data_IF_338513386356
#
_entry.id   IF_338513386356
#
_cell.length_a   1.000
_cell.length_b   1.000
_cell.length_c   1.000
_cell.angle_alpha   90.00
_cell.angle_beta   90.00
_cell.angle_gamma   90.00
#
_symmetry.space_group_name_H-M   'P 1'
#
loop_
_entity.id
_entity.type
_entity.pdbx_description
1 polymer ?
#
# COMPACT_ATOMS: atom_id res chain seq x y z
N UNK A 1 13.09 8.79 -18.65
CA UNK A 1 11.96 9.49 -18.01
C UNK A 1 11.97 8.36 -17.04
N UNK A 2 11.35 8.98 -15.55
CA UNK A 2 11.09 7.62 -14.42
C UNK A 2 8.99 7.83 -14.45
N UNK A 3 8.75 6.70 -15.44
CA UNK A 3 7.25 7.28 -15.34
C UNK A 3 6.48 7.01 -13.76
N UNK A 4 5.59 7.90 -13.27
CA UNK A 4 4.99 7.69 -11.84
C UNK A 4 3.59 7.66 -11.98
N UNK A 5 3.27 6.89 -10.87
CA UNK A 5 1.90 6.76 -10.58
C UNK A 5 1.49 7.27 -9.29
N UNK A 6 0.23 8.24 -9.57
CA UNK A 6 -0.74 8.49 -8.10
C UNK A 6 -1.39 7.68 -7.53
N UNK A 7 -1.34 7.28 -6.03
CA UNK A 7 -1.98 6.50 -5.67
C UNK A 7 -2.71 7.54 -4.07
N UNK A 8 -3.27 6.80 -3.66
CA UNK A 8 -3.66 7.13 -2.27
C UNK A 8 -3.31 5.97 -0.85
N UNK A 9 -2.72 6.77 -0.02
CA UNK A 9 -2.58 5.91 1.09
C UNK A 9 -3.30 6.47 2.00
N UNK A 10 -3.94 5.61 2.92
CA UNK A 10 -4.69 6.58 3.73
C UNK A 10 -5.36 7.07 3.68
N UNK A 11 -6.01 7.42 2.71
CA UNK A 11 -6.30 8.87 2.23
C UNK A 11 -5.74 9.88 1.73
N UNK A 12 -4.27 9.54 1.98
CA UNK A 12 -3.22 10.58 1.63
C UNK A 12 -2.82 10.35 0.14
N UNK A 13 -2.68 11.67 -0.52
CA UNK A 13 -2.31 11.06 -2.22
C UNK A 13 -0.17 11.22 -1.77
N UNK A 14 -0.12 10.24 -2.97
CA UNK A 14 1.58 10.36 -3.15
C UNK A 14 1.60 9.68 -4.10
N UNK A 15 2.79 10.15 -4.83
CA UNK A 15 3.10 9.58 -5.87
C UNK A 15 4.46 9.07 -5.86
N UNK A 16 4.37 7.19 -6.71
CA UNK A 16 5.71 6.74 -6.97
C UNK A 16 5.96 6.43 -7.64
N UNK A 17 6.91 5.45 -8.40
CA UNK A 17 7.26 5.05 -9.62
C UNK A 17 6.38 3.90 -10.13
N UNK A 18 6.46 3.94 -11.56
CA UNK A 18 5.49 3.43 -12.21
C UNK A 18 6.04 1.70 -12.26
N UNK A 19 5.39 0.74 -11.57
CA UNK A 19 5.70 -0.79 -12.00
C UNK A 19 6.15 -1.05 -10.16
N UNK A 20 6.16 -0.36 -8.95
CA UNK A 20 6.27 -0.03 -7.78
C UNK A 20 5.47 -1.57 -7.71
N UNK A 21 5.65 -1.96 -6.64
CA UNK A 21 4.60 -3.21 -5.90
C UNK A 21 4.35 -2.45 -4.42
N UNK A 22 3.02 -3.16 -3.97
CA UNK A 22 2.45 -2.89 -2.59
C UNK A 22 3.53 -2.90 -1.64
N UNK A 23 4.70 -3.70 -1.72
CA UNK A 23 5.80 -3.83 -0.26
C UNK A 23 6.85 -2.55 -0.90
N UNK A 24 6.84 -2.02 -1.69
CA UNK A 24 7.60 -0.44 -1.82
C UNK A 24 6.65 0.41 -1.29
N UNK A 25 5.71 0.66 -1.67
CA UNK A 25 4.91 1.99 -1.46
C UNK A 25 4.44 1.62 0.40
N UNK A 26 4.44 0.53 1.29
CA UNK A 26 4.21 0.33 2.49
C UNK A 26 5.80 0.60 3.25
N UNK A 27 6.76 0.11 2.47
CA UNK A 27 8.22 0.66 3.14
C UNK A 27 8.48 1.63 3.35
N UNK A 28 8.13 2.40 2.23
CA UNK A 28 7.95 3.69 1.65
C UNK A 28 7.09 5.14 3.16
N UNK A 29 5.76 4.22 3.64
CA UNK A 29 5.21 4.89 4.29
C UNK A 29 5.67 4.51 5.56
N UNK A 30 6.42 3.73 6.17
CA UNK A 30 7.18 3.09 7.13
C UNK A 30 6.24 2.98 8.45
N UNK A 31 5.70 1.83 7.79
CA UNK A 31 4.80 1.39 8.55
C UNK A 31 5.18 0.20 9.71
N UNK A 32 4.99 0.27 11.16
CA UNK A 32 5.44 -0.50 11.86
C UNK A 32 4.31 -1.99 12.06
N UNK A 33 4.86 -3.09 12.47
CA UNK A 33 4.33 -4.21 12.16
C UNK A 33 3.01 -4.24 14.01
N UNK A 34 2.22 -5.15 14.09
CA UNK A 34 1.19 -5.24 13.05
C UNK A 34 0.31 -4.46 12.85
N UNK A 35 0.30 -4.88 10.96
CA UNK A 35 -0.85 -3.99 10.24
C UNK A 35 -1.26 -5.40 9.52
N UNK A 36 -2.28 -4.57 8.72
CA UNK A 36 -2.80 -4.94 7.00
C UNK A 36 -3.48 -4.24 6.46
N UNK A 37 -3.35 -4.62 5.14
CA UNK A 37 -3.56 -3.98 4.38
C UNK A 37 -4.20 -3.87 3.34
N UNK A 38 -5.33 -2.94 2.82
CA UNK A 38 -6.12 -3.36 1.73
C UNK A 38 -5.88 -2.36 0.47
N UNK A 39 -6.22 -3.21 -0.92
CA UNK A 39 -5.99 -2.09 -1.98
C UNK A 39 -7.54 -2.13 -2.69
N UNK A 40 -7.76 -0.92 -2.79
CA UNK A 40 -8.93 -1.19 -3.38
C UNK A 40 -9.88 -1.69 -2.67
N UNK A 41 -10.21 -1.27 -1.36
CA UNK A 41 -11.14 -2.50 -0.32
C UNK A 41 -11.04 -3.70 -0.60
N UNK A 42 -10.05 -4.37 -1.27
CA UNK A 42 -9.14 -5.60 -0.99
C UNK A 42 -8.16 -6.41 -0.33
N UNK A 43 -8.47 -7.45 0.61
CA UNK A 43 -7.44 -7.48 1.61
C UNK A 43 -6.28 -7.73 0.49
N UNK A 44 -4.91 -7.47 0.96
CA UNK A 44 -3.71 -7.82 0.43
C UNK A 44 -3.29 -8.74 1.80
N UNK A 45 -2.46 -9.72 1.30
CA UNK A 45 -1.77 -10.49 2.14
C UNK A 45 -0.50 -9.99 2.26
N UNK A 46 0.41 -10.63 3.04
CA UNK A 46 1.91 -10.16 3.12
C UNK A 46 2.62 -10.93 2.38
N UNK A 47 2.10 -11.89 1.91
CA UNK A 47 2.59 -12.97 0.93
C UNK A 47 2.82 -12.48 -0.52
N UNK A 48 1.79 -11.47 -0.96
CA UNK A 48 1.53 -10.93 -1.87
C UNK A 48 2.09 -9.37 -2.10
N UNK A 49 2.52 -8.97 -1.13
CA UNK A 49 2.76 -7.92 -1.26
C UNK A 49 4.03 -7.08 -2.51
N UNK A 50 4.69 -7.81 -2.43
CA UNK A 50 5.95 -7.73 -4.09
C UNK A 50 5.33 -8.32 -5.40
N UNK A 51 4.37 -9.52 -5.08
CA UNK A 51 3.78 -9.54 -6.54
C UNK A 51 2.56 -8.10 -6.91
N UNK A 52 2.06 -7.66 -5.95
CA UNK A 52 0.90 -7.00 -6.26
C UNK A 52 1.62 -5.48 -6.73
N UNK A 53 1.53 -5.22 -8.23
CA UNK A 53 1.77 -4.14 -8.74
C UNK A 53 1.04 -3.10 -8.88
N UNK A 54 0.99 -1.96 -8.06
CA UNK A 54 0.53 -0.61 -7.65
C UNK A 54 0.16 0.04 -9.20
N UNK A 55 -1.03 0.46 -9.02
CA UNK A 55 -1.26 1.26 -10.32
C UNK A 55 -1.89 2.45 -10.26
N UNK A 56 -1.85 3.25 -11.02
CA UNK A 56 -2.45 5.05 -10.74
C UNK A 56 -3.83 5.11 -10.72
N UNK A 57 -4.11 5.70 -9.57
CA UNK A 57 -5.72 5.50 -9.27
C UNK A 57 -6.03 4.68 -7.78
N UNK A 58 -5.22 3.38 -7.39
CA UNK A 58 -5.09 2.73 -6.33
C UNK A 58 -5.19 3.29 -5.12
N UNK A 59 -6.21 2.99 -4.03
CA UNK A 59 -6.40 3.04 -2.68
C UNK A 59 -5.82 2.39 -1.69
N UNK A 60 -4.57 2.17 -1.39
CA UNK A 60 -4.22 1.51 -0.02
C UNK A 60 -4.79 1.77 1.07
N UNK A 61 -5.44 0.95 1.96
CA UNK A 61 -5.46 1.29 3.09
C UNK A 61 -4.95 0.03 4.00
N UNK A 62 -4.07 1.11 4.82
CA UNK A 62 -3.32 0.51 6.11
C UNK A 62 -3.67 0.72 7.36
N UNK A 63 -4.04 -0.46 7.80
CA UNK A 63 -4.75 -0.82 9.25
C UNK A 63 -4.13 -1.46 10.16
N UNK A 64 -4.34 -0.85 11.57
CA UNK A 64 -3.81 -1.73 12.70
C UNK A 64 -4.58 -2.10 13.34
N UNK A 65 -4.11 -4.17 13.86
CA UNK A 65 -5.63 -4.37 14.53
C UNK A 65 -5.72 -3.72 16.14
N UNK A 66 -6.62 -3.40 16.35
CA UNK A 66 -7.15 -3.23 18.14
C UNK A 66 -6.95 -4.62 18.71
N UNK A 67 -6.22 -4.70 19.54
CA UNK A 67 -6.32 -5.20 20.53
C UNK A 67 -7.55 -5.33 21.29
N UNK A 68 -8.71 -6.17 21.21
CA UNK A 68 -9.99 -5.93 22.09
C UNK A 68 -8.90 -7.13 23.18
N UNK A 69 -9.69 -6.20 24.51
CA UNK A 69 -9.66 -7.37 25.51
C UNK A 69 -10.88 -7.94 25.98
#
# INVERSE_FOLDING_TARGET
MKDVIDIKINGEKREIPAGSSLQHAVKEYECSAPFAVTVNNVLVTKAQYSEYALRSGDVVDIVYPMQGG
#
